data_IF_517387178251
#
_entry.id   IF_517387178251
#
_cell.length_a   1.000
_cell.length_b   1.000
_cell.length_c   1.000
_cell.angle_alpha   90.00
_cell.angle_beta   90.00
_cell.angle_gamma   90.00
#
_symmetry.space_group_name_H-M   'P 1'
#
loop_
_entity.id
_entity.type
_entity.pdbx_description
1 polymer ?
#
# COMPACT_ATOMS: atom_id res chain seq x y z
N UNK A 1 -40.40 15.61 -2.40
CA UNK A 1 -40.88 14.92 -3.47
C UNK A 1 -40.82 13.50 -2.16
N UNK A 2 -41.44 12.81 -2.54
CA UNK A 2 -41.56 11.14 -1.77
C UNK A 2 -40.40 10.98 -2.15
N UNK A 3 -40.39 9.87 -1.06
CA UNK A 3 -38.55 8.78 -1.67
C UNK A 3 -39.75 7.81 -2.97
N UNK A 4 -40.33 7.55 -3.27
CA UNK A 4 -40.68 6.75 -4.04
C UNK A 4 -40.87 7.55 -5.86
N UNK A 5 -40.34 9.04 -5.51
CA UNK A 5 -40.63 9.42 -6.60
C UNK A 5 -39.18 10.07 -6.97
N UNK A 6 -38.28 10.06 -5.87
CA UNK A 6 -36.78 10.33 -6.04
C UNK A 6 -36.29 9.10 -6.36
N UNK A 7 -36.92 7.87 -5.72
CA UNK A 7 -36.12 6.52 -6.72
C UNK A 7 -36.41 6.49 -7.97
N UNK A 8 -37.83 6.75 -8.64
CA UNK A 8 -37.99 6.85 -9.82
C UNK A 8 -37.11 7.71 -11.14
N UNK A 9 -37.19 8.91 -10.70
CA UNK A 9 -36.07 10.18 -11.11
C UNK A 9 -34.88 9.74 -10.99
N UNK A 10 -34.25 8.79 -9.88
CA UNK A 10 -33.02 8.38 -10.42
C UNK A 10 -32.72 6.99 -11.07
N UNK A 11 -33.60 6.10 -11.27
CA UNK A 11 -33.76 5.13 -11.99
C UNK A 11 -33.30 6.01 -13.67
N UNK A 12 -34.60 6.75 -13.73
CA UNK A 12 -34.75 6.81 -15.35
C UNK A 12 -33.53 7.81 -15.54
N UNK A 13 -32.51 8.43 -14.68
CA UNK A 13 -31.51 9.35 -14.70
C UNK A 13 -31.55 10.31 -14.88
N UNK A 14 -33.23 11.56 -14.53
CA UNK A 14 -33.17 12.57 -14.37
C UNK A 14 -32.32 13.16 -13.15
N UNK A 15 -32.88 12.01 -12.19
CA UNK A 15 -31.52 12.85 -10.83
C UNK A 15 -30.27 12.03 -10.90
N UNK A 16 -28.98 12.42 -10.95
CA UNK A 16 -28.27 11.76 -10.91
C UNK A 16 -27.39 11.36 -9.35
N UNK A 17 -27.15 10.36 -9.30
CA UNK A 17 -26.28 9.35 -8.11
C UNK A 17 -25.84 10.44 -7.51
N UNK A 18 -24.72 11.52 -7.60
CA UNK A 18 -24.22 11.83 -6.68
C UNK A 18 -24.89 13.41 -6.40
N UNK A 19 -26.00 13.49 -7.04
CA UNK A 19 -27.13 14.48 -6.29
C UNK A 19 -28.42 14.11 -5.30
N UNK A 20 -27.89 12.98 -5.17
CA UNK A 20 -29.05 12.42 -4.37
C UNK A 20 -29.49 12.93 -2.57
N UNK A 21 -28.12 13.31 -1.98
CA UNK A 21 -28.12 13.88 -1.19
C UNK A 21 -28.51 15.41 -0.69
N UNK A 22 -28.74 15.83 -1.75
CA UNK A 22 -29.51 17.26 -1.92
C UNK A 22 -30.80 17.01 -1.75
N UNK A 23 -31.88 15.70 -2.42
CA UNK A 23 -33.11 15.69 -2.15
C UNK A 23 -33.36 14.90 -0.78
N UNK A 24 -32.49 14.50 0.01
CA UNK A 24 -32.46 14.00 1.50
C UNK A 24 -32.09 14.66 2.62
N UNK A 25 -32.29 16.14 1.95
CA UNK A 25 -31.58 17.06 3.35
C UNK A 25 -30.16 16.40 3.96
N UNK A 26 -29.66 15.81 2.99
CA UNK A 26 -27.96 15.74 3.74
C UNK A 26 -28.02 14.32 4.37
N UNK A 27 -29.25 13.59 4.68
CA UNK A 27 -29.29 12.23 4.89
C UNK A 27 -28.18 11.38 4.25
N UNK A 28 -27.71 10.94 4.16
CA UNK A 28 -26.19 10.04 3.48
C UNK A 28 -26.69 8.27 3.93
N UNK A 29 -27.25 8.06 5.16
CA UNK A 29 -28.35 7.15 5.27
C UNK A 29 -29.19 6.53 3.86
N UNK A 30 -30.50 7.38 3.74
CA UNK A 30 -31.53 7.41 3.03
C UNK A 30 -30.98 7.53 1.63
N UNK A 31 -29.52 8.33 1.06
CA UNK A 31 -29.47 8.43 0.10
C UNK A 31 -29.13 7.55 -0.45
N UNK A 32 -27.88 6.37 0.06
CA UNK A 32 -27.54 5.48 -0.17
C UNK A 32 -28.34 4.28 -0.31
N UNK A 33 -29.64 4.24 0.72
CA UNK A 33 -30.87 3.48 -0.01
C UNK A 33 -31.45 3.58 -1.03
N UNK A 34 -31.93 4.96 -1.41
CA UNK A 34 -32.51 5.48 -2.39
C UNK A 34 -31.52 5.13 -3.91
N UNK A 35 -30.42 5.57 -3.74
CA UNK A 35 -29.66 4.89 -4.78
C UNK A 35 -29.06 3.21 -5.23
N UNK A 36 -29.47 3.11 -3.93
CA UNK A 36 -29.55 0.91 -4.04
C UNK A 36 -30.51 1.01 -5.06
N UNK A 37 -31.48 1.41 -4.21
CA UNK A 37 -33.30 1.26 -4.90
C UNK A 37 -33.34 1.66 -6.49
N UNK A 38 -33.17 2.53 -6.62
CA UNK A 38 -33.09 3.11 -8.01
C UNK A 38 -32.32 2.12 -9.06
N UNK A 39 -31.10 1.38 -8.74
CA UNK A 39 -30.03 0.24 -9.17
C UNK A 39 -31.00 -0.74 -9.28
N UNK A 40 -31.71 -1.45 -8.44
CA UNK A 40 -32.57 -2.94 -8.13
C UNK A 40 -33.57 -2.10 -9.24
N UNK A 41 -34.53 -1.13 -8.92
CA UNK A 41 -35.67 -0.49 -10.16
C UNK A 41 -35.31 -0.44 -11.11
N UNK A 42 -33.95 -0.06 -11.84
CA UNK A 42 -34.01 -0.02 -12.89
C UNK A 42 -33.34 -1.20 -13.92
N UNK A 43 -32.54 -2.08 -13.47
CA UNK A 43 -31.92 -3.23 -13.69
C UNK A 43 -32.92 -4.84 -13.38
N UNK A 44 -34.37 -4.41 -13.20
CA UNK A 44 -34.98 -5.23 -11.83
C UNK A 44 -34.24 -6.52 -11.07
N UNK A 45 -33.38 -6.47 -10.35
CA UNK A 45 -32.32 -7.17 -9.78
C UNK A 45 -32.52 -7.01 -7.86
N UNK A 46 -32.37 -7.80 -7.33
CA UNK A 46 -31.86 -7.47 -5.73
C UNK A 46 -30.65 -7.09 -5.29
N UNK A 47 -30.59 -6.49 -4.56
CA UNK A 47 -29.14 -5.76 -3.72
C UNK A 47 -29.32 -5.62 -2.43
N UNK A 48 -29.89 -6.87 -1.63
CA UNK A 48 -30.50 -7.19 -0.55
C UNK A 48 -28.78 -6.89 0.03
N UNK A 49 -28.06 -7.94 0.15
CA UNK A 49 -26.74 -8.40 0.52
C UNK A 49 -25.61 -7.22 0.29
N UNK A 50 -25.68 -6.64 -0.38
CA UNK A 50 -24.61 -5.22 -0.21
C UNK A 50 -25.27 -4.17 1.19
N UNK A 51 -26.95 -4.30 1.12
CA UNK A 51 -27.79 -3.58 1.96
C UNK A 51 -27.86 -3.69 3.34
N UNK A 52 -27.12 -4.73 3.62
CA UNK A 52 -27.01 -5.09 5.18
C UNK A 52 -25.47 -5.32 5.34
N UNK A 53 -25.50 -3.78 6.24
CA UNK A 53 -23.68 -3.55 6.61
C UNK A 53 -23.92 -2.51 7.92
N UNK A 54 -22.86 -2.67 8.52
CA UNK A 54 -22.44 -2.04 10.07
C UNK A 54 -22.17 -0.67 9.74
N UNK A 55 -21.26 -0.40 8.89
CA UNK A 55 -20.65 0.63 8.37
C UNK A 55 -21.98 2.02 8.90
N UNK A 56 -21.59 3.12 8.90
CA UNK A 56 -22.19 4.35 8.98
C UNK A 56 -21.90 4.92 7.78
N UNK A 57 -22.99 5.04 7.32
CA UNK A 57 -22.62 6.04 5.91
C UNK A 57 -22.12 7.38 5.58
N UNK A 58 -22.44 7.99 7.32
CA UNK A 58 -22.03 8.85 7.49
C UNK A 58 -20.97 9.04 7.91
N UNK A 59 -19.77 8.34 8.41
CA UNK A 59 -18.60 8.00 8.11
C UNK A 59 -17.80 8.15 7.38
N UNK A 60 -18.13 7.53 6.40
CA UNK A 60 -17.35 6.90 5.12
C UNK A 60 -17.63 7.91 3.63
N UNK A 61 -19.01 8.73 3.57
CA UNK A 61 -19.36 9.15 2.71
C UNK A 61 -18.33 10.59 2.81
N UNK A 62 -17.64 11.02 1.25
CA UNK A 62 -16.95 11.73 1.42
C UNK A 62 -15.21 11.73 2.14
N UNK A 63 -15.06 10.60 2.64
CA UNK A 63 -13.68 10.35 3.07
C UNK A 63 -13.56 8.88 2.49
N UNK A 64 -13.70 7.75 2.51
CA UNK A 64 -14.02 7.16 1.83
C UNK A 64 -14.45 6.31 0.18
N UNK A 65 -15.30 6.77 -0.03
CA UNK A 65 -16.42 6.34 -0.77
C UNK A 65 -17.22 7.10 -1.32
N UNK A 66 -17.45 7.33 -2.06
CA UNK A 66 -18.67 8.26 -2.86
C UNK A 66 -19.73 7.50 -3.95
N UNK A 67 -20.96 8.25 -3.74
CA UNK A 67 -21.86 7.30 -4.35
C UNK A 67 -22.60 5.97 -3.88
N UNK A 68 -22.15 5.87 -2.57
CA UNK A 68 -22.19 4.32 -1.81
C UNK A 68 -23.20 3.91 -1.94
N UNK A 69 -23.64 2.41 -1.89
CA UNK A 69 -24.68 1.50 -2.56
C UNK A 69 -24.91 0.44 -1.65
N UNK A 70 -23.59 0.46 -0.89
CA UNK A 70 -23.34 -0.80 0.08
C UNK A 70 -22.27 -1.03 0.32
N UNK A 71 -22.19 -2.38 1.01
CA UNK A 71 -20.97 -2.70 1.50
C UNK A 71 -20.72 -4.25 1.11
N UNK A 72 -19.34 -4.22 0.51
CA UNK A 72 -19.08 -6.02 -0.05
C UNK A 72 -18.30 -6.42 1.50
N UNK A 73 -18.77 -7.74 1.55
CA UNK A 73 -18.51 -8.51 2.54
C UNK A 73 -17.42 -9.32 2.70
N UNK A 74 -16.30 -9.57 3.24
CA UNK A 74 -15.10 -10.11 3.25
C UNK A 74 -14.71 -11.09 3.84
N UNK A 75 -14.95 -12.70 4.05
CA UNK A 75 -14.71 -13.25 5.06
C UNK A 75 -13.17 -13.22 5.86
N UNK A 76 -12.78 -13.09 6.94
CA UNK A 76 -12.30 -13.04 8.16
C UNK A 76 -11.89 -14.84 8.61
N UNK A 77 -10.21 -14.47 9.21
CA UNK A 77 -10.08 -15.21 9.78
C UNK A 77 -8.65 -15.07 10.65
N UNK A 78 -8.63 -15.86 11.06
CA UNK A 78 -7.28 -15.33 12.25
C UNK A 78 -5.95 -16.62 12.18
N UNK A 79 -4.75 -16.38 12.07
CA UNK A 79 -3.92 -17.16 12.65
C UNK A 79 -2.39 -16.61 13.24
N UNK A 80 -2.14 -17.56 13.86
CA UNK A 80 -1.53 -17.81 15.64
C UNK A 80 -1.71 -18.60 16.53
N UNK A 81 -0.73 -18.59 17.60
CA UNK A 81 0.23 -17.16 18.00
C UNK A 81 1.07 -17.34 17.14
N UNK A 82 1.91 -16.06 16.28
CA UNK A 82 3.13 -15.57 15.67
C UNK A 82 3.88 -14.82 16.81
N UNK A 83 4.91 -15.36 17.11
CA UNK A 83 6.39 -15.09 18.18
C UNK A 83 6.62 -14.16 17.38
N UNK A 84 6.93 -12.50 17.95
CA UNK A 84 7.68 -11.43 17.25
C UNK A 84 8.99 -11.81 18.10
N UNK A 85 10.01 -11.28 17.72
CA UNK A 85 10.87 -10.56 18.69
C UNK A 85 11.82 -9.59 17.72
N UNK A 86 10.86 -8.18 17.75
CA UNK A 86 11.13 -7.03 16.79
C UNK A 86 11.48 -6.05 17.74
N UNK A 87 12.12 -4.91 16.84
CA UNK A 87 11.79 -3.74 17.68
C UNK A 87 11.29 -3.12 18.06
N UNK A 88 10.23 -3.33 16.98
CA UNK A 88 8.73 -2.34 18.06
C UNK A 88 7.86 -3.30 18.45
N UNK A 89 7.29 -4.73 17.68
CA UNK A 89 6.87 -5.26 17.77
C UNK A 89 7.20 -7.07 18.97
N UNK A 90 7.36 -6.84 20.12
CA UNK A 90 7.45 -8.07 21.39
C UNK A 90 6.28 -8.82 21.44
N UNK A 91 6.21 -10.19 21.50
CA UNK A 91 5.27 -11.05 22.07
C UNK A 91 4.71 -12.14 20.71
N UNK A 92 3.33 -12.14 21.38
CA UNK A 92 2.74 -13.13 20.55
C UNK A 92 1.43 -12.41 19.73
N UNK A 93 1.36 -12.82 18.52
CA UNK A 93 0.14 -11.87 18.00
C UNK A 93 -0.56 -12.68 16.87
N UNK A 94 -2.23 -12.28 17.44
CA UNK A 94 -3.06 -13.34 16.35
C UNK A 94 -3.47 -12.65 15.28
N UNK A 95 -2.75 -12.91 14.30
CA UNK A 95 -2.98 -11.94 13.01
C UNK A 95 -4.11 -11.88 12.08
N UNK A 96 -5.15 -11.14 12.00
CA UNK A 96 -6.19 -10.82 11.37
C UNK A 96 -6.19 -11.03 9.85
N UNK A 97 -7.25 -11.62 8.81
CA UNK A 97 -6.92 -12.17 7.17
C UNK A 97 -8.15 -11.81 6.87
N UNK A 98 -8.30 -10.88 6.12
CA UNK A 98 -9.59 -11.47 5.05
C UNK A 98 -9.34 -12.00 3.69
N UNK A 99 -10.06 -12.77 3.15
CA UNK A 99 -9.44 -13.55 2.00
C UNK A 99 -10.62 -14.44 1.81
N UNK A 100 -10.86 -14.34 0.33
CA UNK A 100 -12.06 -15.24 -0.65
C UNK A 100 -11.38 -16.89 -0.43
N UNK A 101 -9.36 -16.88 -0.81
CA UNK A 101 -8.82 -18.11 -1.22
C UNK A 101 -9.14 -18.63 -0.15
N UNK A 102 -9.29 -20.10 -0.15
CA UNK A 102 -9.72 -21.35 0.35
C UNK A 102 -7.75 -21.34 0.72
N UNK A 103 -7.76 -22.30 1.85
CA UNK A 103 -6.43 -22.88 2.48
C UNK A 103 -5.38 -21.42 3.40
N UNK A 104 -5.76 -20.31 2.50
CA UNK A 104 -4.86 -19.28 2.46
C UNK A 104 -4.19 -19.46 3.97
N UNK A 105 -5.19 -18.75 4.72
CA UNK A 105 -5.46 -18.93 6.20
C UNK A 105 -4.50 -19.93 7.28
N UNK A 106 -5.32 -20.92 6.89
CA UNK A 106 -4.37 -22.49 7.63
C UNK A 106 -3.62 -22.29 7.17
N UNK A 107 -2.57 -21.74 5.89
CA UNK A 107 -1.12 -22.24 5.49
C UNK A 107 -0.48 -20.89 6.56
N UNK A 108 -0.77 -19.80 6.69
CA UNK A 108 -0.28 -18.60 7.54
C UNK A 108 -0.09 -19.40 8.72
N UNK A 109 -1.75 -19.81 9.14
CA UNK A 109 -1.51 -20.35 11.02
C UNK A 109 -0.70 -21.70 11.21
N UNK A 110 -0.04 -22.57 10.19
CA UNK A 110 0.58 -23.69 9.74
C UNK A 110 2.17 -22.71 10.27
N UNK A 111 2.43 -22.00 9.21
CA UNK A 111 3.84 -21.40 9.34
C UNK A 111 4.09 -20.51 10.46
N UNK A 112 3.09 -20.10 11.27
CA UNK A 112 3.05 -19.40 12.82
C UNK A 112 3.50 -20.60 13.39
N UNK A 113 2.76 -21.51 13.71
CA UNK A 113 3.03 -22.62 14.39
C UNK A 113 4.77 -23.06 14.46
N UNK A 114 4.96 -22.94 13.11
CA UNK A 114 6.40 -23.84 13.10
C UNK A 114 7.59 -22.76 13.41
N UNK A 115 7.19 -21.67 13.13
CA UNK A 115 7.73 -20.40 13.94
C UNK A 115 8.37 -19.96 14.99
N UNK A 116 6.72 -19.79 15.92
CA UNK A 116 6.62 -19.76 17.06
C UNK A 116 7.23 -20.82 17.94
N UNK A 117 6.96 -22.23 17.45
CA UNK A 117 7.97 -23.33 17.97
C UNK A 117 9.11 -23.27 17.59
N UNK A 118 10.03 -22.62 16.97
CA UNK A 118 10.79 -22.08 16.45
C UNK A 118 12.18 -21.20 17.60
N UNK A 119 11.26 -20.30 18.41
CA UNK A 119 11.52 -19.73 19.17
C UNK A 119 11.03 -17.87 18.70
N UNK A 120 10.09 -18.21 17.90
CA UNK A 120 9.96 -16.72 17.05
C UNK A 120 10.66 -15.89 15.99
N UNK A 121 10.48 -15.33 15.14
CA UNK A 121 10.82 -13.95 13.84
C UNK A 121 11.24 -12.75 14.62
N UNK A 122 12.52 -12.38 14.17
CA UNK A 122 13.63 -11.01 14.37
C UNK A 122 12.89 -10.54 13.35
N UNK A 123 12.52 -9.34 13.49
CA UNK A 123 11.93 -8.33 12.63
C UNK A 123 13.02 -7.16 12.82
N UNK A 124 13.21 -6.37 11.69
CA UNK A 124 13.85 -5.44 11.45
C UNK A 124 13.41 -4.22 10.70
N UNK A 125 13.12 -2.89 10.73
CA UNK A 125 12.67 -1.94 9.60
C UNK A 125 13.82 -1.35 9.14
N UNK A 126 14.12 -1.37 8.00
CA UNK A 126 15.65 -1.05 7.52
C UNK A 126 15.81 0.41 6.64
N UNK A 127 14.29 1.13 6.33
CA UNK A 127 14.17 1.88 5.74
C UNK A 127 12.69 2.45 6.31
N UNK A 128 12.32 3.77 6.11
CA UNK A 128 10.87 4.36 6.25
C UNK A 128 10.80 5.96 5.50
N UNK A 129 10.46 5.64 4.56
CA UNK A 129 9.82 6.79 3.92
C UNK A 129 9.38 6.91 2.74
N UNK A 130 7.90 7.73 2.92
CA UNK A 130 6.72 7.96 1.81
C UNK A 130 7.50 8.85 0.60
N UNK A 131 7.44 8.26 -0.29
CA UNK A 131 8.10 9.17 -1.93
C UNK A 131 6.57 9.96 -2.78
N UNK A 132 6.86 11.23 -3.12
CA UNK A 132 6.06 11.63 -4.40
C UNK A 132 6.89 12.41 -5.11
N UNK A 133 6.65 12.12 -6.35
CA UNK A 133 7.71 12.73 -7.47
C UNK A 133 7.40 13.26 -8.73
N UNK A 134 6.91 14.83 -8.77
CA UNK A 134 6.23 15.87 -9.48
C UNK A 134 7.31 15.66 -10.62
N UNK A 135 6.84 16.04 -12.06
CA UNK A 135 7.46 16.16 -13.20
C UNK A 135 7.43 17.66 -13.17
N UNK A 136 8.55 18.48 -13.37
CA UNK A 136 9.27 19.64 -14.32
C UNK A 136 9.77 19.26 -15.68
N UNK A 137 8.98 20.67 -16.75
CA UNK A 137 9.91 20.64 -17.91
C UNK A 137 10.64 22.09 -17.93
N UNK A 138 11.70 21.63 -17.82
CA UNK A 138 12.82 22.85 -18.30
C UNK A 138 13.06 22.85 -19.62
N UNK A 139 13.64 24.45 -19.91
CA UNK A 139 14.49 24.34 -21.11
C UNK A 139 15.01 23.31 -21.88
N UNK A 140 16.18 23.25 -21.39
CA UNK A 140 16.81 22.29 -21.67
C UNK A 140 17.36 21.04 -20.55
N UNK A 141 18.36 20.19 -20.77
CA UNK A 141 18.82 19.57 -19.51
C UNK A 141 19.75 19.91 -18.99
N UNK A 142 20.50 21.41 -18.86
CA UNK A 142 21.65 22.21 -18.42
C UNK A 142 20.74 22.77 -17.10
N UNK A 143 19.84 23.27 -17.47
CA UNK A 143 18.97 24.05 -16.09
C UNK A 143 18.14 23.06 -15.60
N UNK A 144 17.36 21.56 -16.26
CA UNK A 144 17.02 20.41 -15.16
C UNK A 144 18.24 20.31 -14.25
N UNK A 145 19.40 20.08 -14.71
CA UNK A 145 20.44 19.58 -13.68
C UNK A 145 21.11 21.16 -12.78
N UNK A 146 20.42 22.66 -12.79
CA UNK A 146 21.05 23.11 -11.95
C UNK A 146 20.05 23.40 -10.28
N UNK A 147 18.64 23.36 -11.41
CA UNK A 147 16.96 23.05 -10.82
C UNK A 147 17.27 21.98 -9.52
N UNK A 148 18.02 20.61 -10.14
CA UNK A 148 17.97 19.45 -9.37
C UNK A 148 19.26 19.61 -8.09
N UNK A 149 20.46 20.16 -8.67
CA UNK A 149 21.49 20.73 -7.77
C UNK A 149 21.10 21.74 -6.42
N UNK A 150 20.22 22.90 -7.22
CA UNK A 150 19.66 23.90 -6.26
C UNK A 150 18.86 23.19 -5.57
N UNK A 151 17.95 21.82 -5.49
CA UNK A 151 16.79 21.29 -4.75
C UNK A 151 17.49 20.57 -3.58
N UNK A 152 18.61 19.62 -4.22
CA UNK A 152 19.68 19.11 -3.04
C UNK A 152 20.37 19.90 -2.26
N UNK A 153 20.74 20.67 -2.79
CA UNK A 153 21.45 22.28 -1.35
C UNK A 153 20.69 22.48 -0.54
N UNK A 154 19.40 22.99 -1.02
CA UNK A 154 18.18 23.23 -0.13
C UNK A 154 17.07 22.88 0.80
N UNK A 155 17.77 21.49 1.21
CA UNK A 155 16.36 20.49 1.84
C UNK A 155 16.01 20.90 3.05
N UNK A 156 16.85 21.66 3.81
CA UNK A 156 16.15 22.47 5.36
C UNK A 156 15.60 23.97 5.15
N UNK A 157 15.83 24.28 4.00
CA UNK A 157 15.01 25.41 3.38
C UNK A 157 13.43 25.20 2.84
N UNK A 158 13.73 24.18 1.74
CA UNK A 158 12.15 23.89 1.40
C UNK A 158 11.47 23.10 2.59
N UNK A 159 11.66 22.51 3.64
CA UNK A 159 11.48 21.90 4.67
C UNK A 159 10.76 23.31 5.13
N UNK A 160 11.48 24.33 5.78
CA UNK A 160 11.08 25.10 6.61
C UNK A 160 9.74 26.06 5.57
N UNK A 161 10.28 26.32 4.57
CA UNK A 161 9.50 26.99 3.09
C UNK A 161 8.15 26.60 3.24
N UNK A 162 8.08 25.39 2.69
CA UNK A 162 7.06 24.67 1.89
C UNK A 162 6.46 23.54 3.00
N UNK A 163 7.26 22.42 3.53
CA UNK A 163 7.01 21.21 4.00
C UNK A 163 6.01 21.69 5.48
N UNK A 164 6.57 22.61 6.14
CA UNK A 164 5.91 22.73 7.56
C UNK A 164 4.90 24.18 7.08
N UNK A 165 4.56 24.30 6.56
CA UNK A 165 3.06 24.81 6.34
C UNK A 165 1.72 23.68 6.16
N UNK A 166 2.15 22.48 5.54
CA UNK A 166 1.52 21.17 5.36
C UNK A 166 1.52 20.50 6.75
N UNK A 167 2.26 20.06 7.93
CA UNK A 167 2.48 19.29 8.62
C UNK A 167 3.88 19.64 9.28
N UNK A 168 3.15 19.18 11.01
CA UNK A 168 3.97 19.54 11.92
C UNK A 168 4.85 18.71 12.20
N UNK A 169 4.75 17.20 11.60
CA UNK A 169 5.35 16.24 11.95
C UNK A 169 6.22 15.69 11.03
N UNK A 170 5.68 15.64 9.31
CA UNK A 170 6.84 15.35 8.52
C UNK A 170 7.58 15.89 8.41
N UNK A 171 8.65 15.16 7.68
CA UNK A 171 10.06 16.25 7.68
C UNK A 171 10.51 15.35 5.66
N UNK A 172 10.79 16.54 5.17
CA UNK A 172 11.44 16.08 3.85
C UNK A 172 12.86 15.51 4.54
N UNK A 173 13.05 14.31 3.84
CA UNK A 173 14.44 13.69 4.68
C UNK A 173 15.53 13.96 3.37
N UNK A 174 15.08 13.59 1.92
CA UNK A 174 15.89 13.47 0.76
C UNK A 174 15.07 14.13 -0.55
N UNK A 175 15.89 14.20 -1.75
CA UNK A 175 15.43 14.03 -3.04
C UNK A 175 16.26 13.31 -3.78
N UNK A 176 15.79 12.30 -4.49
CA UNK A 176 16.49 11.95 -5.35
C UNK A 176 15.54 12.47 -7.15
N UNK A 177 16.32 13.22 -7.85
CA UNK A 177 16.45 14.12 -8.77
C UNK A 177 16.85 12.67 -10.05
N UNK A 178 16.10 12.62 -11.11
CA UNK A 178 15.99 11.68 -12.48
C UNK A 178 15.51 12.67 -13.91
N UNK A 179 16.72 12.85 -14.81
CA UNK A 179 16.65 13.93 -16.08
C UNK A 179 16.84 13.06 -17.35
N UNK A 180 15.72 13.47 -18.01
CA UNK A 180 15.28 12.41 -19.07
C UNK A 180 15.02 13.66 -19.84
N UNK A 181 16.16 13.79 -20.99
CA UNK A 181 15.91 15.35 -21.79
C UNK A 181 15.90 16.46 -20.91
N UNK A 182 14.80 17.21 -21.32
CA UNK A 182 14.31 18.57 -20.56
C UNK A 182 13.37 18.44 -19.71
N UNK A 183 13.20 16.97 -19.43
CA UNK A 183 12.26 16.56 -17.73
C UNK A 183 13.02 16.20 -16.85
N UNK A 184 12.30 16.84 -16.05
CA UNK A 184 12.89 16.50 -14.30
C UNK A 184 12.17 15.91 -13.44
N UNK A 185 12.38 14.92 -13.33
CA UNK A 185 11.76 14.73 -11.87
C UNK A 185 11.99 14.67 -10.42
N UNK A 186 11.94 14.88 -9.92
CA UNK A 186 12.20 14.93 -7.99
C UNK A 186 11.14 13.92 -7.41
N UNK A 187 12.15 12.96 -7.02
CA UNK A 187 11.16 11.86 -6.22
C UNK A 187 11.79 12.60 -4.65
N UNK A 188 10.79 12.98 -3.77
CA UNK A 188 10.98 13.21 -2.72
C UNK A 188 10.62 12.33 -1.65
N UNK A 189 11.18 12.46 -0.71
CA UNK A 189 11.02 11.26 0.31
C UNK A 189 11.37 11.87 1.66
N UNK A 190 10.13 11.65 1.91
CA UNK A 190 9.54 12.23 3.45
C UNK A 190 9.78 11.14 4.57
N UNK A 191 9.46 11.62 5.74
CA UNK A 191 9.27 10.74 7.02
C UNK A 191 7.46 11.19 7.31
N UNK A 192 6.81 10.23 7.99
CA UNK A 192 5.09 10.93 7.85
C UNK A 192 4.24 10.09 9.31
N UNK A 193 5.32 9.70 10.25
CA UNK A 193 5.16 9.45 11.64
C UNK A 193 4.38 7.99 10.98
N UNK A 194 2.93 7.78 11.89
CA UNK A 194 2.05 6.42 11.66
C UNK A 194 1.39 6.48 10.34
N UNK A 195 1.16 7.86 9.71
CA UNK A 195 0.15 7.59 8.47
C UNK A 195 1.28 6.89 7.25
N UNK A 196 0.05 6.29 6.30
CA UNK A 196 0.71 5.66 5.41
C UNK A 196 1.06 7.47 4.21
N UNK A 197 0.63 8.56 4.51
CA UNK A 197 1.10 9.85 4.30
C UNK A 197 0.99 10.00 3.30
N UNK A 198 0.61 9.84 2.00
CA UNK A 198 -0.24 10.12 0.69
C UNK A 198 -0.48 11.33 0.35
N UNK A 199 -1.39 11.86 1.30
CA UNK A 199 -2.15 13.08 1.08
C UNK A 199 -1.17 14.15 1.63
N UNK A 200 -0.15 13.88 2.72
CA UNK A 200 0.49 14.75 3.45
C UNK A 200 1.58 14.95 2.27
N UNK A 201 2.50 14.04 1.74
CA UNK A 201 3.92 14.39 0.40
C UNK A 201 3.27 14.75 -0.74
N UNK A 202 1.83 14.78 -1.03
CA UNK A 202 0.94 15.05 -1.99
C UNK A 202 1.26 16.93 -2.03
N UNK A 203 0.55 17.29 -1.41
CA UNK A 203 0.13 18.58 -0.99
C UNK A 203 1.77 19.21 -0.14
N UNK A 204 2.41 18.56 0.31
CA UNK A 204 3.72 19.07 0.64
C UNK A 204 4.92 19.24 -0.68
N UNK A 205 4.53 18.23 -1.54
CA UNK A 205 4.93 18.29 -2.47
C UNK A 205 4.68 19.29 -3.91
N UNK A 206 3.37 19.75 -3.61
CA UNK A 206 2.92 20.83 -4.02
C UNK A 206 3.35 22.46 -3.67
N UNK A 207 3.44 22.14 -2.43
CA UNK A 207 3.89 23.82 -1.78
C UNK A 207 6.06 23.93 -2.47
N UNK A 208 6.36 22.84 -2.18
CA UNK A 208 7.89 22.39 -2.79
C UNK A 208 7.83 23.10 -4.26
N UNK A 209 6.97 22.51 -4.87
CA UNK A 209 7.00 23.28 -6.76
C UNK A 209 6.82 24.74 -6.90
N UNK A 210 5.57 24.90 -6.10
CA UNK A 210 5.53 26.43 -5.99
C UNK A 210 6.92 27.46 -5.60
N UNK A 211 7.16 27.11 -4.83
CA UNK A 211 8.95 27.80 -4.75
C UNK A 211 9.76 27.62 -5.32
N UNK A 212 9.98 26.47 -6.35
CA UNK A 212 10.89 26.07 -7.05
C UNK A 212 10.22 26.81 -8.41
N UNK A 213 8.64 27.18 -8.80
CA UNK A 213 8.69 27.72 -10.04
C UNK A 213 9.03 29.30 -9.92
N UNK A 214 8.59 30.00 -8.62
CA UNK A 214 8.78 31.12 -8.06
C UNK A 214 10.58 31.59 -8.59
N UNK A 215 10.87 30.08 -8.06
CA UNK A 215 12.74 30.58 -8.30
C UNK A 215 13.39 30.56 -9.40
N UNK A 216 12.88 29.74 -10.39
CA UNK A 216 13.11 28.96 -11.77
C UNK A 216 11.69 29.37 -12.94
N UNK A 217 11.47 31.01 -13.20
CA UNK A 217 9.92 30.84 -13.35
C UNK A 217 10.36 30.43 -14.97
N UNK A 218 11.74 30.38 -15.48
CA UNK A 218 11.99 29.38 -16.56
C UNK A 218 11.13 27.93 -17.00
N UNK A 219 11.14 27.48 -15.29
CA UNK A 219 10.53 25.82 -15.09
C UNK A 219 8.87 25.58 -15.62
N UNK A 220 8.47 24.95 -16.23
CA UNK A 220 7.29 24.26 -15.68
C UNK A 220 6.98 23.06 -14.89
N UNK A 221 6.08 23.43 -13.74
CA UNK A 221 4.97 22.20 -13.30
C UNK A 221 3.90 21.33 -13.96
N UNK A 222 4.67 20.41 -14.72
CA UNK A 222 3.59 19.68 -15.36
C UNK A 222 2.99 18.26 -14.59
N UNK A 223 2.91 17.98 -13.45
CA UNK A 223 2.47 16.70 -12.62
C UNK A 223 2.95 16.53 -11.63
N UNK A 224 1.83 16.28 -10.34
CA UNK A 224 2.30 15.86 -8.78
C UNK A 224 3.03 15.13 -9.46
N UNK A 225 2.26 14.05 -10.14
CA UNK A 225 2.92 12.75 -10.15
C UNK A 225 3.38 12.24 -11.59
N UNK A 226 4.82 12.20 -11.47
CA UNK A 226 5.46 11.85 -12.91
C UNK A 226 5.86 10.18 -13.03
N UNK A 227 4.97 9.58 -12.29
CA UNK A 227 4.99 7.82 -12.42
C UNK A 227 6.50 7.85 -11.52
N UNK A 228 7.38 8.65 -11.26
CA UNK A 228 8.86 7.79 -10.66
C UNK A 228 8.53 8.01 -9.06
N UNK A 229 7.18 7.93 -8.40
CA UNK A 229 7.02 7.93 -6.84
C UNK A 229 7.80 6.45 -6.17
N UNK A 230 7.38 5.39 -7.13
CA UNK A 230 6.49 5.18 -8.07
C UNK A 230 5.01 4.49 -6.99
N UNK A 231 3.52 4.98 -7.34
CA UNK A 231 2.20 4.69 -6.44
C UNK A 231 1.87 3.54 -7.33
N UNK A 232 1.35 2.84 -6.43
CA UNK A 232 0.49 1.47 -7.25
C UNK A 232 0.61 0.78 -7.66
N UNK A 233 2.22 0.48 -8.68
CA UNK A 233 2.43 0.02 -9.54
C UNK A 233 4.01 -0.65 -9.37
N UNK A 234 4.31 -2.03 -10.13
CA UNK A 234 4.98 -2.86 -10.38
C UNK A 234 6.39 -1.79 -10.90
N UNK A 235 7.87 -2.06 -10.32
CA UNK A 235 8.63 -0.92 -10.50
C UNK A 235 9.99 -1.39 -10.13
N UNK A 236 10.85 -0.97 -10.71
CA UNK A 236 12.36 -1.49 -9.57
C UNK A 236 13.18 -0.10 -9.45
N UNK A 237 12.02 1.14 -9.26
CA UNK A 237 12.84 2.07 -8.42
C UNK A 237 12.62 1.98 -7.00
N UNK A 238 11.11 1.44 -6.53
CA UNK A 238 10.43 0.70 -5.42
C UNK A 238 11.27 -0.19 -4.68
N UNK A 239 11.83 -1.67 -5.28
CA UNK A 239 12.31 -2.43 -5.41
C UNK A 239 13.97 -2.22 -4.84
N UNK A 240 14.52 -1.07 -5.48
CA UNK A 240 16.04 -0.69 -5.78
C UNK A 240 16.02 0.23 -3.78
N UNK A 241 15.40 1.29 -4.32
CA UNK A 241 15.62 2.45 -3.30
C UNK A 241 14.32 2.47 -2.37
N UNK A 242 13.37 1.67 -2.18
CA UNK A 242 12.44 1.73 -1.00
C UNK A 242 11.57 2.85 -1.50
N UNK A 243 10.07 1.92 -0.85
CA UNK A 243 8.94 2.51 -0.48
C UNK A 243 8.21 2.87 0.86
N UNK A 244 7.60 3.44 1.41
CA UNK A 244 6.96 3.35 2.41
C UNK A 244 7.81 2.41 3.66
N UNK A 245 7.70 0.85 4.36
CA UNK A 245 8.56 0.95 5.13
C UNK A 245 9.44 -0.62 4.38
N UNK A 246 10.53 -0.20 4.65
CA UNK A 246 11.40 -1.67 3.99
C UNK A 246 11.74 -2.30 4.97
N UNK A 247 11.71 -3.82 5.15
CA UNK A 247 10.92 -4.55 6.46
C UNK A 247 11.92 -5.89 6.43
N UNK A 248 13.02 -6.29 6.95
CA UNK A 248 13.29 -7.94 7.09
C UNK A 248 12.66 -8.59 8.27
N UNK A 249 12.56 -9.62 7.91
CA UNK A 249 12.10 -10.79 9.02
C UNK A 249 12.66 -12.05 8.54
N UNK A 250 13.43 -12.50 9.30
CA UNK A 250 14.02 -14.20 9.42
C UNK A 250 14.05 -14.89 10.80
N UNK A 251 14.63 -15.86 10.30
CA UNK A 251 14.29 -17.09 11.28
C UNK A 251 15.18 -18.37 10.93
N UNK A 252 16.00 -18.96 12.27
CA UNK A 252 15.84 -19.96 12.07
C UNK A 252 15.34 -21.05 12.72
N UNK A 253 14.91 -22.03 11.76
CA UNK A 253 13.68 -23.16 12.18
C UNK A 253 14.43 -24.71 12.25
N UNK A 254 14.39 -25.33 13.28
CA UNK A 254 14.99 -27.06 13.90
C UNK A 254 14.42 -27.54 12.71
N UNK A 255 15.43 -28.72 12.30
CA UNK A 255 15.19 -29.46 11.30
C UNK A 255 13.98 -30.52 11.58
N UNK A 256 13.97 -30.41 13.08
CA UNK A 256 12.56 -31.78 13.64
C UNK A 256 11.45 -31.02 13.15
N UNK A 257 11.49 -29.44 13.67
CA UNK A 257 10.40 -28.42 13.37
C UNK A 257 9.83 -28.54 11.77
N UNK A 258 10.89 -28.64 11.30
CA UNK A 258 10.55 -28.64 9.68
C UNK A 258 10.00 -29.63 9.11
N UNK A 259 10.54 -31.03 9.57
CA UNK A 259 9.85 -32.33 9.24
C UNK A 259 8.80 -32.32 9.80
N UNK A 260 8.52 -32.29 11.19
CA UNK A 260 7.20 -32.07 11.59
C UNK A 260 6.08 -31.60 11.72
N UNK A 261 6.40 -30.36 11.30
CA UNK A 261 4.98 -29.45 11.32
C UNK A 261 5.21 -28.77 9.52
N UNK A 262 6.18 -28.43 8.74
CA UNK A 262 6.29 -28.65 7.57
C UNK A 262 6.09 -29.78 6.90
N UNK A 263 6.38 -31.07 6.95
CA UNK A 263 6.55 -32.10 6.28
C UNK A 263 7.24 -31.89 5.73
N UNK A 264 8.44 -31.45 5.02
CA UNK A 264 9.78 -31.14 4.38
C UNK A 264 11.23 -31.74 5.11
N UNK A 265 11.78 -31.35 4.16
CA UNK A 265 13.60 -30.87 4.94
C UNK A 265 13.76 -29.46 4.50
N UNK A 266 14.96 -29.01 5.52
CA UNK A 266 15.84 -27.93 5.22
C UNK A 266 16.10 -27.56 3.79
N UNK A 267 16.85 -28.53 3.67
CA UNK A 267 17.15 -28.49 1.87
C UNK A 267 16.51 -28.57 1.06
N UNK A 268 15.15 -29.14 0.95
CA UNK A 268 14.09 -29.61 -0.53
C UNK A 268 13.64 -27.50 -0.11
N UNK A 269 13.18 -27.38 0.84
CA UNK A 269 12.96 -25.78 1.09
C UNK A 269 13.78 -24.80 0.53
N UNK A 270 15.42 -24.82 0.81
CA UNK A 270 16.55 -24.00 0.33
C UNK A 270 16.37 -24.58 -1.15
N UNK A 271 16.46 -25.32 -1.50
CA UNK A 271 16.59 -25.86 -3.14
C UNK A 271 15.31 -25.32 -4.05
N UNK A 272 14.16 -25.71 -3.70
CA UNK A 272 12.87 -24.53 -3.73
C UNK A 272 12.74 -23.41 -3.78
N UNK A 273 13.15 -22.85 -3.32
CA UNK A 273 13.24 -21.03 -2.90
C UNK A 273 14.50 -20.91 -4.11
N UNK A 274 15.48 -21.27 -4.09
CA UNK A 274 16.66 -21.10 -5.21
C UNK A 274 15.74 -21.29 -6.35
N UNK A 275 15.81 -22.77 -7.06
CA UNK A 275 14.68 -23.06 -8.47
C UNK A 275 14.06 -22.02 -8.81
N UNK A 276 12.47 -21.85 -7.73
CA UNK A 276 11.33 -21.15 -7.62
C UNK A 276 11.44 -19.63 -7.77
N UNK A 277 11.82 -19.18 -6.41
CA UNK A 277 12.00 -17.92 -6.01
C UNK A 277 13.36 -17.19 -6.60
N UNK A 278 14.54 -17.71 -6.69
CA UNK A 278 15.42 -16.90 -7.43
C UNK A 278 15.44 -17.26 -9.05
N UNK A 279 15.85 -18.48 -9.22
CA UNK A 279 15.97 -18.42 -10.99
C UNK A 279 14.77 -18.67 -11.32
N UNK A 280 13.43 -18.75 -11.46
CA UNK A 280 12.07 -18.64 -11.96
C UNK A 280 12.24 -17.44 -12.23
N UNK A 281 12.26 -16.46 -10.89
CA UNK A 281 11.68 -15.20 -10.67
C UNK A 281 12.40 -14.26 -11.79
N UNK A 282 13.82 -14.65 -12.12
CA UNK A 282 14.73 -14.15 -12.71
C UNK A 282 14.90 -14.37 -13.88
N UNK A 283 14.38 -15.20 -14.55
CA UNK A 283 13.83 -15.80 -15.90
C UNK A 283 12.31 -15.18 -16.61
N UNK A 284 11.74 -14.58 -15.30
CA UNK A 284 10.35 -13.64 -15.49
C UNK A 284 10.94 -12.05 -15.79
N UNK A 285 11.66 -12.39 -15.10
CA UNK A 285 12.03 -10.35 -15.37
C UNK A 285 11.06 -9.99 -14.23
N UNK A 286 10.33 -10.72 -13.29
CA UNK A 286 9.91 -10.35 -12.09
C UNK A 286 10.51 -9.45 -10.79
N UNK A 287 9.50 -8.56 -10.28
CA UNK A 287 10.16 -7.96 -8.25
C UNK A 287 9.57 -8.76 -7.71
N UNK A 288 9.25 -10.03 -7.82
CA UNK A 288 8.81 -10.67 -6.86
C UNK A 288 9.58 -12.10 -6.97
N UNK A 289 10.53 -12.31 -5.93
CA UNK A 289 11.46 -12.82 -5.67
C UNK A 289 11.26 -13.82 -4.59
N UNK A 290 9.92 -14.12 -4.77
CA UNK A 290 8.95 -14.85 -3.09
C UNK A 290 7.60 -15.51 -4.06
N UNK A 291 7.08 -16.57 -2.92
CA UNK A 291 6.27 -17.73 -3.13
C UNK A 291 4.67 -16.62 -3.60
N UNK A 292 4.41 -15.86 -2.34
CA UNK A 292 3.32 -15.20 -2.76
C UNK A 292 2.74 -14.08 -1.76
N UNK A 293 4.02 -13.25 -1.78
CA UNK A 293 3.53 -11.86 -0.40
C UNK A 293 2.27 -11.49 -0.84
N UNK A 294 1.82 -11.06 -1.89
CA UNK A 294 0.84 -10.93 -2.42
C UNK A 294 -0.52 -11.14 -1.55
N UNK A 295 -0.49 -12.63 -1.11
CA UNK A 295 -1.62 -12.82 -0.79
C UNK A 295 -1.52 -12.46 0.72
N UNK A 296 -0.73 -12.65 1.05
CA UNK A 296 -0.38 -12.35 2.64
C UNK A 296 -0.71 -10.62 3.15
N UNK A 297 0.11 -10.22 2.26
CA UNK A 297 -0.13 -8.47 2.01
C UNK A 297 -1.61 -8.11 2.16
N UNK A 298 -2.20 -8.86 0.59
CA UNK A 298 -3.70 -8.38 0.39
C UNK A 298 -4.61 -8.95 1.98
N UNK A 299 -4.35 -9.63 2.12
CA UNK A 299 -5.18 -10.37 3.06
C UNK A 299 -5.09 -9.97 4.67
N UNK A 300 -4.00 -9.02 4.87
CA UNK A 300 -3.93 -8.37 5.75
C UNK A 300 -4.28 -6.77 5.77
N UNK A 301 -4.47 -6.39 4.68
CA UNK A 301 -4.31 -5.24 4.32
C UNK A 301 -6.22 -4.79 4.42
N UNK A 302 -6.43 -6.11 3.38
CA UNK A 302 -8.19 -5.68 3.67
C UNK A 302 -8.71 -5.92 5.05
N UNK A 303 -8.11 -6.12 5.95
CA UNK A 303 -8.42 -6.72 7.25
C UNK A 303 -8.38 -5.22 8.29
N UNK A 304 -7.56 -4.42 7.87
CA UNK A 304 -6.80 -3.40 8.84
C UNK A 304 -7.08 -2.41 7.69
N UNK A 305 -8.01 -2.34 6.63
CA UNK A 305 -8.53 -1.19 5.89
C UNK A 305 -7.47 -0.43 5.85
N UNK A 306 -6.12 -0.66 4.97
CA UNK A 306 -5.04 -0.67 3.88
C UNK A 306 -5.72 -0.36 2.73
N UNK A 307 -5.08 0.41 1.51
CA UNK A 307 -4.68 0.87 0.70
C UNK A 307 -4.58 -0.60 -0.24
N UNK A 308 -5.80 -1.24 -0.47
CA UNK A 308 -5.37 -2.28 -1.20
C UNK A 308 -4.78 -2.18 -2.58
N UNK A 309 -5.12 -1.08 -3.37
CA UNK A 309 -3.97 -0.75 -4.39
C UNK A 309 -2.13 -0.87 -4.14
N UNK A 310 -1.84 -0.64 -3.24
CA UNK A 310 -0.83 -0.87 -2.41
C UNK A 310 -0.45 -2.03 -2.69
N UNK A 311 -0.80 -3.14 -2.67
CA UNK A 311 -0.52 -4.59 -2.86
C UNK A 311 0.28 -4.77 -3.72
N UNK A 312 0.01 -4.13 -4.29
CA UNK A 312 1.21 -4.02 -5.91
C UNK A 312 3.15 -3.79 -5.64
N UNK A 313 2.72 -2.99 -4.62
CA UNK A 313 4.13 -2.26 -3.82
C UNK A 313 4.84 -3.42 -2.77
N UNK A 314 3.28 -4.06 -2.03
CA UNK A 314 4.09 -5.12 -1.02
C UNK A 314 4.62 -6.83 -1.59
N UNK A 315 3.91 -6.86 -2.64
CA UNK A 315 4.09 -7.84 -3.12
C UNK A 315 6.19 -7.96 -3.81
N UNK A 316 6.65 -6.80 -3.98
CA UNK A 316 7.36 -6.85 -4.18
C UNK A 316 8.52 -7.75 -2.85
N UNK A 317 9.55 -7.95 -3.23
CA UNK A 317 10.75 -8.71 -2.30
C UNK A 317 11.52 -9.85 -2.68
N UNK A 318 12.40 -10.54 -1.84
CA UNK A 318 13.12 -11.84 -1.85
C UNK A 318 12.99 -12.52 -0.53
N UNK A 319 12.85 -13.66 -0.68
CA UNK A 319 13.00 -15.06 0.01
C UNK A 319 14.31 -15.28 -0.19
N UNK A 320 14.70 -15.81 0.88
CA UNK A 320 15.85 -16.47 1.11
C UNK A 320 15.62 -17.54 1.84
N UNK A 321 16.49 -18.29 2.02
CA UNK A 321 16.53 -20.22 2.48
C UNK A 321 17.63 -20.91 2.22
N UNK A 322 17.95 -21.07 3.86
CA UNK A 322 19.86 -21.56 3.58
C UNK A 322 19.33 -22.67 4.49
N UNK A 323 20.27 -23.87 4.58
CA UNK A 323 20.51 -24.79 5.35
C UNK A 323 21.66 -24.20 6.25
N UNK A 324 21.73 -24.30 7.41
CA UNK A 324 22.81 -23.61 8.54
C UNK A 324 23.88 -24.70 8.50
N UNK A 325 24.89 -24.73 9.30
CA UNK A 325 25.77 -26.04 9.51
C UNK A 325 25.51 -26.90 10.07
N UNK A 326 24.71 -26.33 11.09
CA UNK A 326 23.80 -27.42 12.16
C UNK A 326 22.77 -28.16 11.29
N UNK A 327 22.61 -28.05 10.16
CA UNK A 327 20.97 -28.59 9.49
C UNK A 327 20.26 -28.67 9.45
N UNK A 328 20.02 -27.17 10.21
CA UNK A 328 18.51 -26.11 10.52
C UNK A 328 18.20 -25.72 9.10
N UNK A 329 17.22 -24.85 9.02
CA UNK A 329 17.01 -23.67 7.97
C UNK A 329 16.84 -22.51 8.47
N UNK A 330 17.32 -21.67 7.84
CA UNK A 330 17.50 -20.10 7.78
C UNK A 330 16.58 -19.97 6.64
N UNK A 331 15.57 -18.76 7.29
CA UNK A 331 15.20 -18.67 6.06
C UNK A 331 14.96 -16.99 6.43
N UNK A 332 14.25 -15.98 5.42
CA UNK A 332 14.38 -14.27 5.76
C UNK A 332 13.44 -13.94 4.51
N UNK A 333 12.61 -13.30 4.85
CA UNK A 333 12.25 -12.13 3.82
C UNK A 333 12.56 -10.90 3.85
N UNK A 334 12.62 -10.10 2.70
CA UNK A 334 12.56 -8.75 2.77
C UNK A 334 11.99 -7.77 1.39
#
# INVERSE_FOLDING_TARGET
>A
MNIEEIIDKVAKGEIKLHQVEKYTNGNRRLATEIRRKALEKKFGINLEHIGHYSIDPNQVIGKNIENMIGVVQIPMGVAGPLRINGEYAKGEFYIPLATTEGALVASVNRGCSALTAAGGVKTTIIDDKMTRAPLLKCPDARRAREVAGWVKENIDYLQEVAVSKVTRHGMLKDVKPFIVGNNLYLRFEFETGDAMGMNMVTIASEEIMKVIEEKFPDVRYLALSGNLCVDKKPNAINFILGRGKTVIAEAVIPREIVEKKLKTTPEMIAEVNYRKNLVGSAQAGSYGFNAHFANIVGAIFLATGQDEAQITEGAHGITLAEVTLEGDLYISIT
#
